data_IF_892136812750
#
_entry.id   IF_892136812750
#
_cell.length_a   1.000
_cell.length_b   1.000
_cell.length_c   1.000
_cell.angle_alpha   90.00
_cell.angle_beta   90.00
_cell.angle_gamma   90.00
#
_symmetry.space_group_name_H-M   'P 1'
#
loop_
_entity.id
_entity.type
_entity.pdbx_description
1 polymer ?
#
# COMPACT_ATOMS: atom_id res chain seq x y z
N UNK A 1 6.01 1.86 -21.53
CA UNK A 1 5.50 1.93 -20.31
C UNK A 1 6.47 3.43 -19.89
N UNK A 2 5.56 4.15 -20.90
CA UNK A 2 6.19 5.44 -20.84
C UNK A 2 5.27 6.86 -20.76
N UNK A 3 3.83 6.56 -20.01
CA UNK A 3 2.90 7.74 -19.78
C UNK A 3 2.78 8.01 -18.33
N UNK A 4 3.55 7.09 -17.24
CA UNK A 4 3.71 7.46 -15.80
C UNK A 4 4.30 8.20 -15.60
N UNK A 5 5.66 8.46 -16.17
CA UNK A 5 6.87 9.74 -15.56
C UNK A 5 6.34 10.99 -16.20
N UNK A 6 5.25 11.43 -16.73
CA UNK A 6 5.38 12.81 -17.33
C UNK A 6 3.83 13.87 -16.35
N UNK A 7 3.66 12.81 -15.50
CA UNK A 7 2.53 13.49 -14.37
C UNK A 7 3.64 14.13 -12.88
N UNK A 8 4.40 13.61 -12.99
CA UNK A 8 5.45 14.37 -11.08
C UNK A 8 6.05 15.37 -11.70
N UNK A 9 6.47 15.75 -12.99
CA UNK A 9 7.18 17.00 -13.06
C UNK A 9 5.72 18.18 -13.12
N UNK A 10 4.44 18.22 -13.12
CA UNK A 10 3.21 19.19 -13.06
C UNK A 10 3.22 19.70 -11.94
N UNK A 11 3.55 18.89 -10.63
CA UNK A 11 3.59 19.57 -9.31
C UNK A 11 4.51 19.90 -8.77
N UNK A 12 5.34 20.23 -9.18
CA UNK A 12 6.67 21.21 -8.74
C UNK A 12 6.61 22.29 -9.12
N UNK A 13 5.80 22.77 -9.75
CA UNK A 13 5.65 24.30 -9.98
C UNK A 13 4.51 25.07 -9.78
N UNK A 14 3.73 24.37 -8.97
CA UNK A 14 2.61 25.03 -7.96
C UNK A 14 3.26 25.10 -6.50
N UNK A 15 4.65 25.01 -6.29
CA UNK A 15 4.83 25.53 -4.86
C UNK A 15 6.30 26.66 -4.81
N UNK A 16 5.57 27.65 -6.00
CA UNK A 16 6.38 29.04 -5.99
C UNK A 16 5.20 29.89 -4.71
N UNK A 17 6.31 30.49 -3.50
CA UNK A 17 5.11 31.43 -3.00
C UNK A 17 5.36 32.93 -3.57
N UNK A 18 3.92 33.04 -4.37
CA UNK A 18 3.77 34.45 -4.92
C UNK A 18 4.53 35.65 -3.25
N UNK A 19 5.89 35.90 -4.01
CA UNK A 19 6.52 37.36 -3.26
C UNK A 19 5.13 37.82 -2.98
N UNK A 20 4.56 38.16 -1.70
CA UNK A 20 3.71 38.89 -1.04
C UNK A 20 4.73 40.52 -1.40
N UNK A 21 4.49 40.98 -2.07
CA UNK A 21 4.83 42.38 -2.12
C UNK A 21 4.12 43.00 -1.01
N UNK A 22 4.76 44.03 -0.52
CA UNK A 22 4.35 44.63 0.52
C UNK A 22 3.37 45.75 -0.17
N UNK A 23 1.99 45.91 -0.10
CA UNK A 23 1.79 47.18 -0.45
C UNK A 23 1.47 48.10 0.18
N UNK A 24 2.48 48.92 -0.48
CA UNK A 24 2.97 50.21 0.05
C UNK A 24 1.32 50.78 0.32
N UNK A 25 1.28 51.25 1.37
CA UNK A 25 0.19 51.97 2.25
C UNK A 25 0.48 53.23 1.57
N UNK A 26 -0.25 53.63 0.59
CA UNK A 26 -0.23 55.16 0.38
C UNK A 26 -0.80 56.00 1.40
N UNK A 27 -0.28 56.70 2.33
CA UNK A 27 -0.23 57.99 3.24
C UNK A 27 -1.23 58.73 2.62
N UNK A 28 -2.36 58.56 2.65
CA UNK A 28 -3.19 60.16 1.90
C UNK A 28 -3.45 61.04 3.11
N UNK A 29 -2.78 61.51 3.65
CA UNK A 29 -2.49 62.93 4.09
C UNK A 29 -3.74 63.24 3.81
N UNK A 30 -4.64 63.74 3.97
CA UNK A 30 -5.81 64.76 3.51
C UNK A 30 -5.44 65.84 4.09
N UNK A 31 -4.73 66.97 3.54
CA UNK A 31 -4.64 68.87 3.93
C UNK A 31 -5.77 68.88 2.95
N UNK A 32 -6.80 69.45 3.18
CA UNK A 32 -7.84 70.21 2.52
C UNK A 32 -8.96 70.63 3.68
N UNK A 33 -8.49 71.44 4.22
CA UNK A 33 -9.25 73.05 3.92
C UNK A 33 -8.51 74.12 4.36
N UNK A 34 -8.48 75.01 2.89
CA UNK A 34 -8.17 76.50 2.97
C UNK A 34 -9.07 77.28 3.71
N UNK A 35 -8.48 78.19 4.53
CA UNK A 35 -8.94 79.69 4.74
C UNK A 35 -10.30 79.73 4.51
N UNK A 36 -10.98 80.25 5.53
CA UNK A 36 -12.18 81.08 6.00
C UNK A 36 -12.20 81.60 7.13
N UNK A 37 -11.73 83.28 7.34
CA UNK A 37 -12.03 84.00 8.98
C UNK A 37 -13.91 83.75 9.15
N UNK A 38 -13.92 83.08 10.50
CA UNK A 38 -14.81 83.80 10.94
C UNK A 38 -14.93 83.31 12.74
N UNK A 39 -14.58 84.09 13.47
CA UNK A 39 -14.71 84.11 14.77
C UNK A 39 -16.22 83.36 15.40
N UNK A 40 -15.77 81.93 15.48
CA UNK A 40 -17.01 81.50 16.83
C UNK A 40 -16.46 80.78 17.80
N UNK A 41 -16.88 81.01 19.08
CA UNK A 41 -16.39 80.25 20.08
C UNK A 41 -17.10 78.99 19.73
N UNK A 42 -16.87 78.02 19.64
CA UNK A 42 -17.46 76.31 19.72
C UNK A 42 -16.71 75.73 20.93
N UNK A 43 -16.79 75.22 22.04
CA UNK A 43 -16.65 74.36 22.94
C UNK A 43 -16.49 72.87 21.27
N UNK A 44 -15.23 72.50 21.22
CA UNK A 44 -15.05 71.18 20.84
C UNK A 44 -15.94 70.47 21.41
N UNK A 45 -16.83 69.72 21.20
CA UNK A 45 -17.68 68.45 21.59
C UNK A 45 -15.84 67.34 22.37
N UNK A 46 -16.51 67.16 23.76
CA UNK A 46 -15.49 65.91 23.88
C UNK A 46 -16.18 64.51 23.32
N UNK A 47 -15.79 64.52 22.24
CA UNK A 47 -16.13 62.93 21.37
C UNK A 47 -15.57 62.42 22.18
N UNK A 48 -16.41 61.24 23.11
CA UNK A 48 -15.56 60.29 24.21
C UNK A 48 -15.76 59.15 23.31
N UNK A 49 -13.88 59.15 22.61
CA UNK A 49 -13.23 57.98 21.55
C UNK A 49 -13.50 56.69 22.36
N UNK A 50 -14.69 56.19 22.07
CA UNK A 50 -14.67 54.26 22.35
C UNK A 50 -13.72 53.55 22.08
N UNK A 51 -12.76 53.26 23.31
CA UNK A 51 -11.77 52.03 22.66
C UNK A 51 -12.00 51.32 21.57
N UNK A 52 -11.14 51.66 20.64
CA UNK A 52 -11.30 50.76 19.04
C UNK A 52 -11.47 49.16 19.08
N UNK A 53 -12.01 49.03 18.36
CA UNK A 53 -11.75 47.16 17.79
C UNK A 53 -11.21 46.66 18.55
N UNK A 54 -9.57 46.92 18.32
CA UNK A 54 -8.10 46.89 18.91
C UNK A 54 -8.17 45.94 20.27
N UNK A 55 -8.65 46.71 20.71
CA UNK A 55 -8.22 46.77 22.45
C UNK A 55 -9.00 45.83 22.72
N UNK A 56 -10.46 45.62 22.26
CA UNK A 56 -10.92 44.14 22.46
C UNK A 56 -10.62 42.70 21.90
N UNK A 57 -9.82 43.05 20.88
CA UNK A 57 -9.44 41.92 20.36
C UNK A 57 -7.75 41.27 21.46
N UNK A 58 -7.56 42.03 21.71
CA UNK A 58 -6.12 41.82 22.50
C UNK A 58 -6.59 41.83 23.79
N UNK A 59 -7.60 42.54 24.69
CA UNK A 59 -8.03 41.86 25.90
C UNK A 59 -9.16 40.78 25.60
N UNK A 60 -9.50 39.83 24.47
CA UNK A 60 -9.98 38.65 24.28
C UNK A 60 -8.79 37.87 24.18
N UNK A 61 -7.94 37.93 23.42
CA UNK A 61 -6.34 37.18 23.63
C UNK A 61 -5.77 36.80 24.67
N UNK A 62 -5.52 37.75 25.47
CA UNK A 62 -5.07 37.77 27.01
C UNK A 62 -5.60 36.99 27.70
N UNK A 63 -7.15 37.12 27.70
CA UNK A 63 -8.15 36.26 28.70
C UNK A 63 -8.51 35.05 27.95
N UNK A 64 -8.12 34.63 26.74
CA UNK A 64 -7.99 33.54 26.02
C UNK A 64 -7.12 32.67 26.10
N UNK A 65 -5.66 33.80 26.18
CA UNK A 65 -4.34 33.00 26.75
C UNK A 65 -4.24 32.29 28.09
N UNK A 66 -4.67 33.03 29.42
CA UNK A 66 -5.01 33.15 30.36
C UNK A 66 -5.73 31.35 30.92
N UNK A 67 -6.67 31.57 30.12
CA UNK A 67 -7.97 30.42 29.89
C UNK A 67 -7.08 29.05 29.84
N UNK A 68 -6.54 29.29 28.24
CA UNK A 68 -5.44 27.76 27.82
C UNK A 68 -4.78 27.89 29.12
N UNK A 69 -3.92 28.80 29.50
CA UNK A 69 -2.84 29.12 30.29
C UNK A 69 -2.93 27.43 31.56
N UNK A 70 -4.76 28.01 32.23
CA UNK A 70 -5.28 27.39 33.62
C UNK A 70 -5.77 26.31 33.16
N UNK A 71 -6.48 25.38 32.11
CA UNK A 71 -6.24 24.20 31.58
C UNK A 71 -5.08 23.67 31.29
N UNK A 72 -3.97 24.17 30.80
CA UNK A 72 -3.16 23.69 30.49
C UNK A 72 -1.75 23.38 31.40
N UNK A 73 -1.78 24.37 32.54
CA UNK A 73 -1.29 23.83 33.64
C UNK A 73 -1.40 22.61 34.79
N UNK A 74 -2.67 21.91 34.83
CA UNK A 74 -3.14 21.03 34.83
C UNK A 74 -2.77 19.73 34.39
N UNK A 75 -1.49 18.81 34.91
CA UNK A 75 -0.76 17.73 34.05
C UNK A 75 -2.13 17.03 33.60
N UNK A 76 -3.04 16.70 34.36
CA UNK A 76 -4.17 15.63 34.67
C UNK A 76 -5.07 16.03 33.50
N UNK A 77 -5.19 17.35 33.25
CA UNK A 77 -6.34 17.87 32.53
C UNK A 77 -7.27 16.69 31.39
N UNK A 78 -8.60 16.35 31.23
CA UNK A 78 -8.64 15.49 29.86
C UNK A 78 -9.00 16.13 28.66
N UNK A 79 -8.62 17.12 28.72
CA UNK A 79 -8.37 18.15 27.37
C UNK A 79 -7.04 17.29 26.85
N UNK A 80 -5.69 17.38 27.95
CA UNK A 80 -4.41 17.40 27.38
C UNK A 80 -4.25 15.55 26.78
N UNK A 81 -5.30 14.70 27.75
CA UNK A 81 -5.41 13.21 27.51
C UNK A 81 -5.73 12.86 25.90
N UNK A 82 -6.89 14.15 26.06
CA UNK A 82 -7.52 13.78 24.62
C UNK A 82 -6.96 13.79 23.45
N UNK A 83 -5.96 15.27 23.60
CA UNK A 83 -5.05 15.75 22.14
C UNK A 83 -3.55 14.46 22.64
N UNK A 84 -3.32 14.13 23.56
CA UNK A 84 -1.95 13.16 23.51
C UNK A 84 -3.12 12.00 22.85
N UNK A 85 -3.95 11.49 23.33
CA UNK A 85 -4.42 10.07 22.45
C UNK A 85 -4.51 10.23 20.70
N UNK A 86 -4.68 10.82 20.08
CA UNK A 86 -4.42 11.36 18.62
C UNK A 86 -2.77 11.77 18.19
N UNK A 87 -2.26 12.25 18.96
CA UNK A 87 -0.58 12.10 18.89
C UNK A 87 0.04 10.89 19.34
N UNK A 88 -0.76 9.82 20.30
CA UNK A 88 0.12 8.54 20.10
C UNK A 88 -0.43 7.63 19.13
N UNK A 89 -1.87 8.16 18.89
CA UNK A 89 -1.81 7.09 17.74
C UNK A 89 -1.54 7.46 16.37
N UNK A 90 -1.19 8.44 16.09
CA UNK A 90 -0.55 9.15 15.27
C UNK A 90 0.93 8.64 14.87
N UNK A 91 1.45 8.84 15.83
CA UNK A 91 2.80 8.43 16.15
C UNK A 91 2.72 6.39 16.04
N UNK A 92 2.07 5.72 16.37
CA UNK A 92 2.09 4.32 16.32
C UNK A 92 1.91 3.81 15.08
N UNK A 93 0.88 4.15 14.36
CA UNK A 93 0.86 4.58 12.62
C UNK A 93 2.16 4.94 11.66
N UNK A 94 2.72 5.92 12.36
CA UNK A 94 3.78 6.37 11.45
C UNK A 94 5.14 5.10 11.98
N UNK A 95 5.02 4.80 12.73
CA UNK A 95 6.19 3.89 13.52
C UNK A 95 6.29 2.57 12.52
N UNK A 96 4.63 1.42 12.48
CA UNK A 96 4.65 1.05 12.23
C UNK A 96 4.68 0.95 10.43
N UNK A 97 4.09 2.21 9.91
CA UNK A 97 4.76 2.23 8.35
C UNK A 97 5.79 2.14 8.11
N UNK A 98 6.95 2.90 8.96
CA UNK A 98 8.34 3.00 8.87
C UNK A 98 8.87 1.55 9.03
N UNK A 99 8.31 0.64 9.94
CA UNK A 99 8.50 -0.87 9.71
C UNK A 99 8.49 -1.64 9.12
N UNK A 100 7.19 -1.10 8.66
CA UNK A 100 6.52 -1.89 6.94
C UNK A 100 7.38 -1.62 5.72
N UNK A 101 7.77 -0.40 5.82
CA UNK A 101 8.68 -0.05 4.46
C UNK A 101 10.14 -0.39 4.60
N UNK A 102 10.79 -1.02 5.46
CA UNK A 102 12.02 -1.43 6.02
C UNK A 102 11.94 -2.97 5.40
N UNK A 103 10.84 -3.41 6.29
CA UNK A 103 10.96 -4.96 5.56
C UNK A 103 10.81 -5.08 4.57
N UNK A 104 9.79 -4.67 3.65
CA UNK A 104 9.45 -4.48 2.02
C UNK A 104 11.04 -4.56 1.43
N UNK A 105 11.90 -3.20 2.06
CA UNK A 105 12.87 -3.28 1.44
C UNK A 105 14.16 -4.67 1.69
N UNK A 106 14.14 -4.92 2.58
CA UNK A 106 14.90 -5.88 3.25
C UNK A 106 14.54 -7.26 2.53
N UNK A 107 13.44 -7.79 2.26
CA UNK A 107 12.53 -8.39 1.73
C UNK A 107 12.80 -8.50 -0.11
N UNK A 108 13.05 -7.40 -0.56
CA UNK A 108 13.34 -7.31 -2.34
C UNK A 108 14.99 -7.17 -2.42
N UNK A 109 15.70 -6.65 -1.19
CA UNK A 109 16.98 -6.93 -1.18
C UNK A 109 17.63 -8.63 -1.02
N UNK A 110 16.52 -9.19 -0.21
CA UNK A 110 17.09 -10.86 -0.46
C UNK A 110 16.81 -11.37 -1.49
N UNK A 111 15.52 -11.27 -1.83
CA UNK A 111 14.52 -11.83 -3.24
C UNK A 111 16.06 -11.47 -4.42
N UNK A 112 16.20 -10.07 -4.75
CA UNK A 112 17.12 -9.46 -5.55
C UNK A 112 18.68 -10.57 -5.66
N UNK A 113 18.66 -10.56 -4.23
CA UNK A 113 20.50 -11.44 -3.77
C UNK A 113 20.05 -13.17 -4.76
N UNK A 114 18.87 -13.67 -4.27
CA UNK A 114 18.94 -14.60 -5.17
C UNK A 114 18.31 -14.53 -6.83
N UNK A 115 18.03 -14.25 -6.73
CA UNK A 115 17.82 -13.80 -8.54
C UNK A 115 19.28 -13.73 -9.15
N UNK A 116 20.36 -12.43 -8.68
CA UNK A 116 21.24 -12.60 -9.27
C UNK A 116 22.43 -13.42 -8.66
N UNK A 117 22.52 -14.64 -7.96
CA UNK A 117 23.20 -15.33 -7.42
C UNK A 117 23.31 -16.53 -8.41
N UNK A 118 21.97 -16.54 -8.03
CA UNK A 118 21.49 -17.94 -9.01
C UNK A 118 21.92 -18.17 -10.59
N UNK A 119 22.39 -19.39 -10.98
CA UNK A 119 22.88 -19.28 -12.06
C UNK A 119 21.31 -19.25 -12.91
N UNK A 120 21.12 -18.32 -14.13
CA UNK A 120 19.88 -18.39 -14.91
C UNK A 120 20.18 -19.41 -16.20
N UNK A 121 19.53 -20.89 -15.75
CA UNK A 121 19.93 -21.69 -16.81
C UNK A 121 19.79 -21.79 -17.61
N UNK A 122 20.75 -21.31 -18.72
CA UNK A 122 20.79 -21.66 -20.16
C UNK A 122 18.98 -22.26 -20.61
N UNK A 123 18.03 -21.75 -21.08
CA UNK A 123 17.16 -21.94 -22.08
C UNK A 123 17.60 -22.87 -23.06
N UNK A 124 17.49 -24.43 -22.53
CA UNK A 124 17.88 -25.09 -23.84
C UNK A 124 16.55 -25.23 -24.66
N UNK A 125 16.47 -25.10 -25.71
CA UNK A 125 15.08 -25.47 -26.32
C UNK A 125 15.29 -26.67 -26.92
N UNK A 126 13.83 -27.48 -25.88
CA UNK A 126 13.62 -28.77 -26.39
C UNK A 126 12.93 -28.77 -27.99
N UNK A 127 13.99 -29.92 -28.49
CA UNK A 127 12.68 -29.88 -29.83
C UNK A 127 11.61 -30.44 -29.36
N UNK A 128 11.10 -31.34 -28.46
CA UNK A 128 9.62 -31.78 -28.34
C UNK A 128 9.41 -31.43 -27.38
N UNK A 129 8.67 -30.24 -26.72
CA UNK A 129 8.14 -29.62 -25.65
C UNK A 129 6.79 -30.29 -25.37
N UNK A 130 6.24 -31.15 -26.10
CA UNK A 130 5.03 -31.21 -25.71
C UNK A 130 5.17 -32.91 -24.78
N UNK A 131 6.62 -33.14 -24.64
CA UNK A 131 7.07 -34.39 -23.56
C UNK A 131 7.50 -34.31 -22.57
N UNK A 132 7.13 -32.98 -22.17
CA UNK A 132 7.49 -32.74 -20.58
C UNK A 132 7.05 -33.70 -19.91
N UNK A 133 5.79 -33.68 -19.92
CA UNK A 133 4.79 -34.29 -18.95
C UNK A 133 4.77 -35.70 -19.44
N UNK A 134 5.50 -36.46 -20.40
CA UNK A 134 5.43 -37.81 -20.58
C UNK A 134 6.14 -38.66 -19.65
N UNK A 135 5.85 -39.21 -18.28
CA UNK A 135 6.47 -39.90 -17.77
C UNK A 135 7.54 -41.38 -18.87
N UNK A 136 8.59 -41.42 -18.15
CA UNK A 136 9.20 -42.69 -18.89
C UNK A 136 9.02 -44.09 -19.08
N UNK A 137 8.67 -44.74 -19.93
CA UNK A 137 8.47 -45.90 -20.06
C UNK A 137 8.54 -46.98 -19.03
N UNK A 138 9.82 -46.81 -18.62
CA UNK A 138 10.53 -47.56 -18.11
C UNK A 138 10.19 -47.21 -16.35
N UNK A 139 10.27 -45.89 -15.97
CA UNK A 139 10.19 -45.45 -14.49
C UNK A 139 8.67 -44.99 -14.05
N UNK A 140 7.57 -46.15 -13.94
CA UNK A 140 6.46 -46.56 -13.39
C UNK A 140 6.60 -46.96 -11.97
N UNK A 141 6.01 -46.50 -11.08
CA UNK A 141 6.21 -46.44 -10.01
C UNK A 141 5.36 -48.07 -9.65
N UNK A 142 5.55 -48.92 -8.96
CA UNK A 142 5.06 -50.16 -8.29
C UNK A 142 3.87 -50.23 -8.01
N UNK A 143 2.66 -50.63 -8.83
CA UNK A 143 1.57 -50.59 -8.37
C UNK A 143 0.54 -49.55 -9.51
N UNK A 144 1.87 -49.04 -10.42
CA UNK A 144 0.49 -47.88 -11.07
C UNK A 144 -0.15 -48.98 -12.41
N UNK A 145 0.36 -50.38 -12.72
CA UNK A 145 -0.26 -51.07 -13.51
C UNK A 145 -1.31 -52.09 -13.04
N UNK A 146 -2.47 -52.16 -13.34
CA UNK A 146 -3.92 -53.49 -12.78
C UNK A 146 -3.22 -54.64 -12.63
N UNK A 147 -3.56 -55.09 -11.52
CA UNK A 147 -3.17 -56.44 -11.18
C UNK A 147 -4.05 -57.76 -12.38
N UNK A 148 -2.72 -58.22 -13.32
CA UNK A 148 -3.05 -58.80 -14.17
C UNK A 148 -3.08 -60.65 -13.85
N UNK A 149 -3.29 -60.77 -12.54
CA UNK A 149 -3.14 -61.97 -12.39
C UNK A 149 -4.56 -62.98 -12.55
N UNK A 150 -5.66 -62.31 -12.38
CA UNK A 150 -6.88 -63.13 -12.98
C UNK A 150 -7.09 -63.60 -14.52
N UNK A 151 -6.49 -62.44 -14.92
CA UNK A 151 -6.13 -62.81 -16.40
C UNK A 151 -5.30 -63.81 -16.98
N UNK A 152 -4.26 -63.66 -16.11
CA UNK A 152 -3.03 -64.73 -16.62
C UNK A 152 -3.36 -66.04 -16.33
N UNK A 153 -4.59 -66.48 -15.18
CA UNK A 153 -5.24 -67.68 -14.76
C UNK A 153 -6.36 -68.08 -15.59
N UNK A 154 -6.77 -66.99 -15.87
CA UNK A 154 -8.12 -67.43 -17.22
C UNK A 154 -7.65 -68.07 -18.58
N UNK A 155 -6.49 -67.79 -19.12
CA UNK A 155 -5.56 -68.08 -20.43
C UNK A 155 -4.88 -69.60 -19.67
N UNK A 156 -4.16 -69.55 -18.73
CA UNK A 156 -3.73 -70.85 -18.33
C UNK A 156 -4.59 -71.78 -18.03
N UNK A 157 -5.84 -71.50 -17.55
CA UNK A 157 -6.81 -72.41 -17.32
C UNK A 157 -7.43 -73.08 -18.74
N UNK A 158 -7.75 -71.92 -19.87
CA UNK A 158 -8.12 -72.41 -21.30
C UNK A 158 -7.08 -73.14 -22.05
N UNK A 159 -5.91 -73.04 -21.30
CA UNK A 159 -4.85 -73.62 -22.37
C UNK A 159 -4.75 -75.30 -21.67
N UNK A 160 -5.07 -75.31 -20.90
CA UNK A 160 -5.32 -77.05 -20.11
C UNK A 160 -6.55 -77.24 -20.77
N UNK A 161 -7.67 -76.32 -20.69
CA UNK A 161 -8.74 -77.45 -21.58
C UNK A 161 -8.66 -77.84 -22.90
N UNK A 162 -7.09 -77.15 -23.32
CA UNK A 162 -7.28 -77.27 -24.96
C UNK A 162 -6.63 -78.25 -25.07
N UNK A 163 -5.33 -78.39 -24.28
CA UNK A 163 -4.45 -79.91 -23.88
C UNK A 163 -5.24 -80.78 -23.99
N UNK A 164 -6.36 -81.04 -22.43
CA UNK A 164 -7.44 -81.99 -22.12
C UNK A 164 -8.21 -82.37 -23.69
N UNK A 165 -8.39 -81.61 -24.45
CA UNK A 165 -9.60 -81.52 -25.50
C UNK A 165 -8.45 -82.55 -26.51
N UNK A 166 -7.27 -81.80 -26.77
CA UNK A 166 -6.37 -82.50 -27.68
C UNK A 166 -6.01 -83.93 -28.00
N UNK A 167 -5.46 -84.06 -25.75
CA UNK A 167 -5.22 -85.42 -25.77
C UNK A 167 -6.64 -86.47 -25.71
N UNK A 168 -7.68 -85.84 -25.32
CA UNK A 168 -9.00 -86.82 -25.20
C UNK A 168 -9.24 -87.26 -26.80
N UNK A 169 -9.30 -86.21 -28.19
CA UNK A 169 -8.77 -86.50 -29.36
C UNK A 169 -8.39 -87.75 -29.69
N UNK A 170 -6.72 -87.56 -29.21
CA UNK A 170 -5.96 -88.45 -29.58
C UNK A 170 -6.15 -89.75 -29.21
N UNK A 171 -6.66 -89.53 -27.71
CA UNK A 171 -7.03 -91.39 -26.98
C UNK A 171 -8.16 -91.72 -28.24
N UNK A 172 -8.98 -91.23 -28.48
CA UNK A 172 -10.19 -91.48 -29.45
C UNK A 172 -9.77 -92.13 -30.91
N UNK A 173 -8.86 -91.37 -31.76
CA UNK A 173 -8.06 -91.47 -32.55
C UNK A 173 -7.23 -92.70 -32.58
N UNK A 174 -6.83 -93.41 -31.23
CA UNK A 174 -5.87 -94.70 -31.11
C UNK A 174 -6.88 -96.13 -30.93
N UNK A 175 -7.99 -95.73 -30.51
CA UNK A 175 -9.06 -97.04 -29.87
C UNK A 175 -9.67 -97.38 -31.39
N UNK A 176 -9.93 -96.36 -32.39
CA UNK A 176 -10.48 -96.90 -33.76
C UNK A 176 -9.22 -97.27 -34.65
#
# INVERSE_FOLDING_TARGET
MLAVRQRAACIARTARPAAIAARQARRSYASDHGHGDHHDHHHAPQVEESPGLGLYFVLGAAGLSMFAYSISRDENSSVAKWIDSFRVESQKTWEYRNTLRSDIKDQAARDKHLFLTGQKEEGYELRTPELIDSGSPNNVPAGHYVNLDKVIQHYQKQHLDEEARKAKKLAQAKTE
#
